data_IF_769014999993
#
_entry.id   IF_769014999993
#
_cell.length_a   1.000
_cell.length_b   1.000
_cell.length_c   1.000
_cell.angle_alpha   90.00
_cell.angle_beta   90.00
_cell.angle_gamma   90.00
#
_symmetry.space_group_name_H-M   'P 1'
#
loop_
_entity.id
_entity.type
_entity.pdbx_description
1 polymer ?
#
# COMPACT_ATOMS: atom_id res chain seq x y z
N UNK A 1 14.74 10.46 12.64
CA UNK A 1 14.93 8.93 11.81
C UNK A 1 15.90 8.43 12.36
N UNK A 2 17.38 8.91 12.44
CA UNK A 2 18.15 8.67 12.84
C UNK A 2 18.29 7.99 14.27
N UNK A 3 18.01 8.62 15.42
CA UNK A 3 18.24 7.68 16.39
C UNK A 3 17.64 6.52 16.50
N UNK A 4 16.27 6.60 16.55
CA UNK A 4 15.05 5.57 16.11
C UNK A 4 16.21 4.28 15.41
N UNK A 5 16.81 4.02 14.20
CA UNK A 5 17.39 3.57 13.49
C UNK A 5 18.48 2.67 14.17
N UNK A 6 19.68 3.74 15.19
CA UNK A 6 20.12 2.82 15.61
C UNK A 6 19.69 2.47 16.95
N UNK A 7 18.68 3.18 17.94
CA UNK A 7 17.94 1.96 18.85
C UNK A 7 17.28 0.52 18.02
N UNK A 8 16.69 0.70 17.00
CA UNK A 8 16.34 -0.99 16.54
C UNK A 8 17.77 -1.61 15.89
N UNK A 9 18.84 -0.76 15.97
CA UNK A 9 19.89 -1.60 15.44
C UNK A 9 20.50 -2.58 16.95
N UNK A 10 20.61 -1.75 17.84
CA UNK A 10 20.94 -2.32 19.30
C UNK A 10 20.00 -3.51 20.09
N UNK A 11 18.81 -2.86 19.86
CA UNK A 11 17.75 -4.06 20.14
C UNK A 11 17.95 -5.30 19.06
N UNK A 12 18.29 -5.40 18.13
CA UNK A 12 18.11 -5.99 16.93
C UNK A 12 19.37 -6.75 17.44
N UNK A 13 20.31 -6.67 17.96
CA UNK A 13 21.83 -7.35 18.10
C UNK A 13 21.87 -7.66 19.17
N UNK A 14 20.83 -7.12 20.08
CA UNK A 14 20.74 -7.96 21.67
C UNK A 14 19.78 -9.02 21.79
N UNK A 15 18.94 -9.26 20.38
CA UNK A 15 18.46 -10.71 20.26
C UNK A 15 19.04 -11.29 18.99
N UNK A 16 20.20 -10.81 18.45
CA UNK A 16 20.72 -11.81 17.79
C UNK A 16 20.22 -11.80 16.06
N UNK A 17 19.83 -10.77 15.94
CA UNK A 17 19.42 -10.88 14.53
C UNK A 17 20.50 -9.26 14.15
N UNK A 18 20.65 -9.64 12.78
CA UNK A 18 21.10 -8.61 11.78
C UNK A 18 20.41 -7.91 10.82
N UNK A 19 20.63 -6.45 10.96
CA UNK A 19 20.26 -5.65 10.17
C UNK A 19 20.67 -6.20 8.73
N UNK A 20 19.61 -6.40 8.26
CA UNK A 20 19.81 -5.76 6.55
C UNK A 20 20.35 -4.89 5.53
N UNK A 21 21.13 -4.11 5.90
CA UNK A 21 21.58 -2.68 4.93
C UNK A 21 20.87 -2.93 3.61
N UNK A 22 21.03 -3.21 2.66
CA UNK A 22 20.82 -3.30 1.49
C UNK A 22 19.76 -4.06 0.81
N UNK A 23 18.76 -4.79 1.99
CA UNK A 23 16.97 -4.55 1.72
C UNK A 23 16.53 -3.38 2.44
N UNK A 24 16.78 -3.11 2.85
CA UNK A 24 16.15 -1.58 3.68
C UNK A 24 16.01 -0.25 2.96
N UNK A 25 14.89 0.40 2.67
CA UNK A 25 14.98 1.15 1.99
C UNK A 25 14.24 2.17 3.13
N UNK A 26 14.61 3.73 2.32
CA UNK A 26 13.89 5.12 3.22
C UNK A 26 12.79 5.56 2.30
N UNK A 27 11.37 5.81 2.83
CA UNK A 27 10.79 6.19 2.13
C UNK A 27 10.08 7.64 2.47
N UNK A 28 10.64 8.89 2.06
CA UNK A 28 10.46 10.30 2.77
C UNK A 28 9.06 11.13 2.41
N UNK A 29 8.38 10.99 3.24
CA UNK A 29 6.95 11.40 3.40
C UNK A 29 6.86 13.22 3.29
N UNK A 30 6.81 14.29 2.87
CA UNK A 30 6.57 15.38 2.68
C UNK A 30 8.11 16.33 2.91
N UNK A 31 9.33 15.50 3.01
CA UNK A 31 10.61 16.06 3.21
C UNK A 31 11.54 16.09 2.17
N UNK A 32 12.22 16.58 1.91
CA UNK A 32 12.95 16.90 0.57
C UNK A 32 14.48 16.24 1.33
N UNK A 33 15.49 15.49 0.53
CA UNK A 33 16.18 14.35 1.03
C UNK A 33 17.59 15.72 1.28
N UNK A 34 17.65 16.23 2.57
CA UNK A 34 18.62 16.87 3.05
C UNK A 34 19.47 16.50 3.45
N UNK A 35 19.72 15.39 4.26
CA UNK A 35 20.82 14.48 4.80
C UNK A 35 20.24 12.70 4.55
N UNK A 36 21.62 12.41 3.98
CA UNK A 36 21.40 10.66 4.17
C UNK A 36 21.19 9.85 5.72
N UNK A 37 20.77 8.85 5.38
CA UNK A 37 20.04 7.87 6.73
C UNK A 37 21.51 6.93 6.72
N UNK A 38 22.38 6.68 7.60
CA UNK A 38 23.09 5.57 7.45
C UNK A 38 23.01 4.70 8.81
N UNK A 39 23.37 3.61 8.20
CA UNK A 39 23.29 2.46 9.71
C UNK A 39 25.06 1.60 9.27
N UNK A 40 25.20 1.77 10.78
CA UNK A 40 26.79 0.99 10.27
C UNK A 40 27.97 1.66 9.69
N UNK A 41 27.52 3.05 9.25
CA UNK A 41 28.45 4.09 8.07
C UNK A 41 28.09 3.22 6.61
N UNK A 42 26.90 2.50 6.22
CA UNK A 42 26.47 2.56 4.88
C UNK A 42 24.93 2.91 4.62
N UNK A 43 25.49 3.83 3.75
CA UNK A 43 23.73 4.68 3.24
C UNK A 43 22.38 3.68 3.07
N UNK A 44 21.67 4.17 3.12
CA UNK A 44 20.20 3.51 3.02
C UNK A 44 19.59 4.03 1.52
N UNK A 45 19.18 3.34 0.58
CA UNK A 45 18.59 3.80 -0.56
C UNK A 45 17.37 4.59 -0.23
N UNK A 46 17.42 5.42 -0.73
CA UNK A 46 16.09 6.01 -0.98
C UNK A 46 15.07 6.35 -1.80
N UNK A 47 13.84 5.67 -1.52
CA UNK A 47 12.60 5.59 -2.87
C UNK A 47 11.58 6.16 -2.69
N UNK A 48 11.13 6.66 -3.81
CA UNK A 48 9.64 7.26 -3.74
C UNK A 48 8.17 6.46 -3.90
N UNK A 49 8.86 5.27 -3.65
CA UNK A 49 7.46 4.18 -3.74
C UNK A 49 8.33 3.21 -3.22
N UNK A 50 7.29 2.44 -2.38
CA UNK A 50 7.65 0.85 -1.59
C UNK A 50 6.40 -0.09 -1.84
N UNK A 51 6.67 -1.28 -2.08
CA UNK A 51 5.88 -1.92 -2.02
C UNK A 51 5.91 -2.97 -0.46
N UNK A 52 4.69 -2.57 0.30
CA UNK A 52 4.48 -3.55 1.72
C UNK A 52 3.62 -4.18 1.87
N UNK A 53 3.56 -5.34 1.79
CA UNK A 53 2.33 -6.69 2.13
C UNK A 53 1.07 -6.34 0.85
N UNK A 54 1.70 -5.90 -0.20
CA UNK A 54 0.81 -5.85 -1.69
C UNK A 54 0.81 -4.26 -1.66
N UNK A 55 0.85 -3.58 -0.89
CA UNK A 55 0.48 -2.25 -1.19
C UNK A 55 1.62 -1.22 -1.38
N UNK A 56 1.53 -0.41 -2.37
CA UNK A 56 2.12 0.57 -3.23
C UNK A 56 1.93 1.80 -1.79
N UNK A 57 2.95 2.52 -0.82
CA UNK A 57 3.12 3.42 -0.13
C UNK A 57 4.23 4.27 -1.41
N UNK A 58 3.35 5.38 -1.89
CA UNK A 58 4.16 6.50 -2.19
C UNK A 58 4.84 7.72 -0.96
N UNK A 59 5.59 8.58 -1.54
CA UNK A 59 6.06 10.00 -0.95
C UNK A 59 4.68 10.94 -0.42
N UNK A 60 3.64 10.37 -1.16
CA UNK A 60 2.36 11.55 -0.71
C UNK A 60 1.60 10.67 0.14
N UNK A 61 2.34 9.72 0.65
CA UNK A 61 1.18 8.86 1.47
C UNK A 61 -0.18 8.53 0.85
N UNK A 62 0.16 8.19 -0.24
CA UNK A 62 -1.18 8.20 -1.17
C UNK A 62 -1.54 6.81 -1.18
N UNK A 63 -2.64 6.36 -0.94
CA UNK A 63 -3.47 5.38 -1.32
C UNK A 63 -4.04 5.40 -2.38
N UNK A 64 -3.67 6.14 -3.27
CA UNK A 64 -4.22 6.64 -5.00
C UNK A 64 -3.51 5.51 -5.89
N UNK A 65 -2.30 5.30 -5.46
CA UNK A 65 -1.38 4.02 -6.16
C UNK A 65 -2.23 2.51 -6.02
N UNK A 66 -2.58 2.38 -4.53
CA UNK A 66 -3.12 1.69 -4.66
C UNK A 66 -4.55 1.60 -4.77
N UNK A 67 -5.26 1.90 -4.83
CA UNK A 67 -6.80 2.74 -5.13
C UNK A 67 -6.71 2.37 -6.89
N UNK A 68 -5.80 2.64 -7.59
CA UNK A 68 -5.61 3.05 -8.97
C UNK A 68 -5.19 1.10 -9.36
N UNK A 69 -4.40 0.70 -8.70
CA UNK A 69 -3.89 -1.02 -8.65
C UNK A 69 -5.36 -1.92 -8.98
N UNK A 70 -6.00 -1.84 -7.65
CA UNK A 70 -7.08 -2.47 -7.43
C UNK A 70 -8.49 -1.69 -8.58
N UNK A 71 -8.69 -0.44 -8.40
CA UNK A 71 -9.63 -1.06 -9.90
C UNK A 71 -9.03 -0.96 -11.09
N UNK A 72 -7.40 -1.47 -11.57
CA UNK A 72 -7.19 -2.38 -12.80
C UNK A 72 -7.23 -3.30 -12.29
N UNK A 73 -7.30 -3.92 -11.33
CA UNK A 73 -7.86 -5.42 -10.94
C UNK A 73 -9.36 -5.53 -10.98
N UNK A 74 -10.51 -5.06 -10.26
CA UNK A 74 -11.21 -4.74 -10.97
C UNK A 74 -12.20 -4.84 -12.08
N UNK A 75 -11.37 -4.21 -13.04
CA UNK A 75 -11.43 -3.90 -14.24
C UNK A 75 -11.29 -5.62 -14.50
N UNK A 76 -10.26 -6.16 -14.82
CA UNK A 76 -9.40 -7.15 -15.65
C UNK A 76 -10.47 -7.79 -15.08
N UNK A 77 -10.86 -8.69 -13.56
CA UNK A 77 -11.92 -9.17 -13.17
C UNK A 77 -13.68 -9.32 -13.79
N UNK A 78 -13.87 -7.95 -13.93
CA UNK A 78 -14.55 -7.94 -14.85
C UNK A 78 -15.14 -8.09 -16.65
N UNK A 79 -13.52 -7.81 -16.93
CA UNK A 79 -13.60 -8.27 -18.60
C UNK A 79 -13.41 -10.01 -18.34
N UNK A 80 -12.66 -10.82 -17.70
CA UNK A 80 -13.11 -11.99 -17.66
C UNK A 80 -14.01 -12.85 -17.77
N UNK A 81 -15.05 -12.07 -16.64
CA UNK A 81 -16.68 -12.69 -16.82
C UNK A 81 -17.34 -11.48 -17.96
N UNK A 82 -16.91 -11.63 -18.81
CA UNK A 82 -17.65 -11.30 -20.07
C UNK A 82 -18.74 -12.27 -20.61
N UNK A 83 -18.58 -13.85 -20.63
CA UNK A 83 -19.05 -14.23 -20.62
C UNK A 83 -20.10 -14.30 -20.40
N UNK A 84 -20.60 -14.53 -18.93
CA UNK A 84 -21.26 -14.43 -17.84
C UNK A 84 -22.48 -13.18 -17.96
N UNK A 85 -21.57 -12.04 -18.68
CA UNK A 85 -22.59 -10.51 -18.94
C UNK A 85 -23.51 -11.03 -20.39
N UNK A 86 -22.55 -11.46 -21.42
CA UNK A 86 -23.37 -11.59 -22.84
C UNK A 86 -24.16 -12.95 -22.52
N UNK A 87 -24.05 -13.60 -21.28
CA UNK A 87 -25.11 -14.72 -21.21
C UNK A 87 -26.74 -14.39 -21.15
N UNK A 88 -27.62 -15.38 -22.00
CA UNK A 88 -28.93 -14.93 -22.06
C UNK A 88 -29.37 -15.63 -20.84
N UNK A 89 -28.75 -16.86 -20.69
CA UNK A 89 -29.48 -18.14 -19.28
C UNK A 89 -29.37 -17.20 -18.42
N UNK A 90 -28.54 -16.48 -18.04
CA UNK A 90 -28.63 -15.69 -16.66
C UNK A 90 -29.17 -14.72 -16.54
N UNK A 91 -30.22 -14.64 -15.22
CA UNK A 91 -30.91 -13.55 -15.12
C UNK A 91 -29.99 -12.44 -14.49
N UNK A 92 -31.17 -11.21 -14.97
CA UNK A 92 -30.16 -10.05 -14.35
C UNK A 92 -29.81 -10.16 -12.56
N UNK A 93 -30.66 -10.95 -11.63
CA UNK A 93 -30.39 -10.75 -10.31
C UNK A 93 -29.23 -11.80 -9.47
N UNK A 94 -28.90 -12.59 -10.64
CA UNK A 94 -27.78 -13.72 -10.52
C UNK A 94 -26.35 -12.98 -11.17
N UNK A 95 -26.49 -12.34 -12.24
CA UNK A 95 -24.98 -11.83 -12.52
C UNK A 95 -24.92 -9.99 -11.68
N UNK A 96 -25.81 -9.47 -11.19
CA UNK A 96 -25.60 -8.48 -9.99
C UNK A 96 -24.96 -9.58 -8.80
N UNK A 97 -25.23 -10.35 -8.21
CA UNK A 97 -24.50 -11.24 -7.29
C UNK A 97 -23.23 -11.80 -7.95
N UNK A 98 -23.20 -12.36 -8.73
CA UNK A 98 -21.74 -12.55 -9.36
C UNK A 98 -20.82 -11.29 -9.00
N UNK A 99 -21.17 -10.18 -9.62
CA UNK A 99 -20.58 -8.71 -9.83
C UNK A 99 -20.09 -8.74 -8.23
N UNK A 100 -21.53 -8.87 -7.31
CA UNK A 100 -20.82 -7.97 -5.82
C UNK A 100 -19.96 -8.84 -4.94
N UNK A 101 -20.04 -10.50 -5.17
CA UNK A 101 -19.15 -11.46 -4.70
C UNK A 101 -18.03 -11.25 -5.57
N UNK A 102 -17.20 -11.16 -6.57
CA UNK A 102 -16.53 -11.51 -7.51
C UNK A 102 -15.62 -9.74 -7.83
N UNK A 103 -16.32 -9.35 -8.01
CA UNK A 103 -15.79 -7.33 -9.47
C UNK A 103 -15.96 -6.52 -7.29
N UNK A 104 -16.92 -6.61 -6.77
CA UNK A 104 -17.25 -5.49 -5.68
C UNK A 104 -16.41 -5.86 -4.27
N UNK A 105 -15.91 -7.24 -4.10
CA UNK A 105 -15.25 -7.94 -3.22
C UNK A 105 -13.49 -7.28 -4.00
N UNK A 106 -13.15 -7.86 -4.88
CA UNK A 106 -12.15 -7.54 -5.48
C UNK A 106 -11.66 -5.93 -5.42
N UNK A 107 -13.01 -5.20 -5.39
CA UNK A 107 -12.74 -3.48 -5.76
C UNK A 107 -12.27 -3.49 -4.17
N UNK A 108 -12.95 -3.87 -2.65
CA UNK A 108 -13.31 -2.75 -1.90
C UNK A 108 -12.62 -3.97 -0.56
N UNK A 109 -11.59 -5.21 -0.99
CA UNK A 109 -10.73 -5.94 0.14
C UNK A 109 -9.66 -4.78 0.45
N UNK A 110 -9.33 -3.72 -0.12
CA UNK A 110 -8.16 -2.67 0.13
C UNK A 110 -8.76 -1.44 1.13
N UNK A 111 -10.41 -1.74 1.49
CA UNK A 111 -10.40 -0.12 2.27
C UNK A 111 -10.55 -0.55 3.45
N UNK A 112 -8.76 0.06 4.10
CA UNK A 112 -9.10 -0.73 5.66
C UNK A 112 -9.79 0.23 6.58
N UNK A 113 -10.76 -0.01 7.43
CA UNK A 113 -11.72 1.07 7.91
C UNK A 113 -10.87 1.88 9.02
N UNK A 114 -9.71 1.95 9.27
CA UNK A 114 -8.93 3.07 10.08
C UNK A 114 -8.16 4.53 9.61
N UNK A 115 -9.17 4.65 7.88
CA UNK A 115 -8.55 6.25 8.32
C UNK A 115 -9.51 7.25 7.83
N UNK A 116 -10.23 7.02 9.03
CA UNK A 116 -11.10 8.57 8.98
C UNK A 116 -10.41 9.26 9.21
N UNK A 117 -9.71 10.42 8.40
CA UNK A 117 -9.52 11.72 8.12
C UNK A 117 -10.53 12.36 9.35
N UNK A 118 -8.89 12.96 10.22
CA UNK A 118 -9.07 13.69 11.57
C UNK A 118 -9.62 14.57 10.79
N UNK A 119 -10.81 15.37 10.91
CA UNK A 119 -11.38 16.90 10.16
C UNK A 119 -10.46 17.89 11.30
N UNK A 120 -9.40 18.30 10.22
CA UNK A 120 -8.87 19.65 10.21
C UNK A 120 -9.57 20.50 11.34
N UNK A 121 -8.94 20.53 12.41
CA UNK A 121 -9.83 21.91 13.47
C UNK A 121 -8.66 22.66 12.65
N UNK A 122 -9.95 24.02 11.85
CA UNK A 122 -9.90 25.34 12.14
C UNK A 122 -10.21 25.67 13.38
N UNK A 123 -9.12 26.28 14.12
CA UNK A 123 -9.59 27.27 14.76
C UNK A 123 -8.76 28.54 14.99
N UNK A 124 -9.24 29.53 14.90
CA UNK A 124 -8.83 31.09 14.86
C UNK A 124 -7.41 31.02 15.27
#
# INVERSE_FOLDING_TARGET
>A
MKEKMTSIAIASAAIGLNIHIGKNRILRYNTACINPVTIDREDLEDVNTFTYLGSIIDEHGGSYADVKAWIGKAKAAHLQLKNIWNSKLLIASTKVRIFNTIVKTVLLYGQKPGELQKPSSRRY
#
